data_IF_469587914733
#
_entry.id   IF_469587914733
#
_cell.length_a   1.000
_cell.length_b   1.000
_cell.length_c   1.000
_cell.angle_alpha   90.00
_cell.angle_beta   90.00
_cell.angle_gamma   90.00
#
_symmetry.space_group_name_H-M   'P 1'
#
loop_
_entity.id
_entity.type
_entity.pdbx_description
1 polymer ?
#
# COMPACT_ATOMS: atom_id res chain seq x y z
N UNK A 1 -10.72 2.65 14.69
CA UNK A 1 -10.06 2.25 13.45
C UNK A 1 -10.36 3.64 12.94
N UNK A 2 -9.48 4.74 12.30
CA UNK A 2 -10.13 5.86 11.80
C UNK A 2 -9.80 5.35 10.44
N UNK A 3 -10.72 6.09 9.54
CA UNK A 3 -11.18 5.83 8.04
C UNK A 3 -10.20 7.09 7.43
N UNK A 4 -9.34 6.67 6.37
CA UNK A 4 -8.53 7.39 5.11
C UNK A 4 -8.94 7.86 4.35
N UNK A 5 -8.52 9.30 4.04
CA UNK A 5 -8.85 9.57 2.52
C UNK A 5 -7.97 10.94 1.74
N UNK A 6 -8.58 11.31 0.68
CA UNK A 6 -7.87 12.18 -0.09
C UNK A 6 -7.28 13.74 0.67
N UNK A 7 -8.82 13.93 1.92
CA UNK A 7 -8.60 14.99 2.30
C UNK A 7 -7.71 14.54 3.98
N UNK A 8 -7.71 13.59 4.30
CA UNK A 8 -6.68 13.12 5.91
C UNK A 8 -5.64 12.42 5.84
N UNK A 9 -5.17 11.70 4.82
CA UNK A 9 -4.41 11.33 4.58
C UNK A 9 -2.77 11.97 5.23
N UNK A 10 -2.90 12.87 4.22
CA UNK A 10 -1.57 13.57 4.96
C UNK A 10 -1.57 13.71 5.89
N UNK A 11 -2.36 14.43 7.19
CA UNK A 11 -2.60 14.83 8.66
C UNK A 11 -2.12 13.46 9.02
N UNK A 12 -2.55 12.35 8.78
CA UNK A 12 -2.97 11.21 9.21
C UNK A 12 -1.07 10.41 9.24
N UNK A 13 -0.53 10.83 8.21
CA UNK A 13 0.64 10.12 7.76
C UNK A 13 1.85 11.29 8.90
N UNK A 14 1.70 12.64 9.09
CA UNK A 14 2.63 13.72 9.93
C UNK A 14 2.16 13.05 11.53
N UNK A 15 1.02 12.98 11.94
CA UNK A 15 0.52 12.52 13.10
C UNK A 15 1.07 10.68 13.80
N UNK A 16 1.01 10.54 12.63
CA UNK A 16 1.45 8.99 13.30
C UNK A 16 3.38 9.01 13.00
N UNK A 17 3.56 10.20 12.80
CA UNK A 17 5.41 10.01 12.48
C UNK A 17 5.71 9.67 11.09
N UNK A 18 5.35 9.20 10.08
CA UNK A 18 5.50 8.22 8.56
C UNK A 18 6.37 9.68 7.77
N UNK A 19 5.76 10.88 7.63
CA UNK A 19 6.88 12.20 6.91
C UNK A 19 6.66 13.11 8.08
N UNK A 20 7.41 14.06 7.84
CA UNK A 20 7.99 15.29 8.84
C UNK A 20 6.63 16.40 8.99
N UNK A 21 6.49 17.07 9.10
CA UNK A 21 5.38 18.42 9.85
C UNK A 21 5.52 18.68 8.72
N UNK A 22 6.53 19.53 7.68
CA UNK A 22 6.66 20.63 6.99
C UNK A 22 6.98 19.68 5.88
N UNK A 23 6.84 18.34 5.54
CA UNK A 23 7.01 17.69 3.98
C UNK A 23 5.39 18.08 3.74
N UNK A 24 5.23 18.36 2.62
CA UNK A 24 4.75 18.51 1.11
C UNK A 24 4.30 17.69 0.45
N UNK A 25 2.79 17.12 0.72
CA UNK A 25 2.17 15.89 -0.34
C UNK A 25 1.11 16.18 -0.94
N UNK A 26 1.56 15.55 -2.21
CA UNK A 26 -0.29 15.32 -2.98
C UNK A 26 -0.98 14.19 -2.73
N UNK A 27 -1.84 14.21 -2.42
CA UNK A 27 -3.16 12.91 -2.24
C UNK A 27 -4.04 12.62 -3.26
N UNK A 28 -3.65 11.46 -3.37
CA UNK A 28 -4.62 11.14 -4.61
C UNK A 28 -5.41 9.66 -4.25
N UNK A 29 -7.08 9.23 -5.01
CA UNK A 29 -7.72 8.38 -4.70
C UNK A 29 -6.96 7.54 -5.84
N UNK A 30 -6.91 6.41 -5.68
CA UNK A 30 -6.79 5.51 -6.77
C UNK A 30 -7.91 4.28 -7.03
N UNK A 31 -8.87 4.56 -7.66
CA UNK A 31 -10.22 3.87 -8.14
C UNK A 31 -9.86 2.44 -8.84
N UNK A 32 -10.90 1.89 -8.69
CA UNK A 32 -10.73 0.51 -9.64
C UNK A 32 -10.86 -0.94 -8.39
N UNK A 33 -10.65 -0.73 -7.47
CA UNK A 33 -10.79 -1.70 -6.45
C UNK A 33 -11.89 -1.21 -5.36
N UNK A 34 -12.74 -2.58 -5.15
CA UNK A 34 -13.86 -2.38 -4.01
C UNK A 34 -13.72 -2.25 -2.67
N UNK A 35 -12.77 -3.30 -2.47
CA UNK A 35 -12.18 -3.69 -1.10
C UNK A 35 -11.44 -3.24 -0.39
N UNK A 36 -10.34 -1.83 -0.61
CA UNK A 36 -9.74 -0.99 0.33
C UNK A 36 -10.24 0.28 -0.19
N UNK A 37 -9.47 1.41 0.34
CA UNK A 37 -9.16 2.93 -0.06
C UNK A 37 -7.85 2.65 -0.16
N UNK A 38 -7.16 3.07 -1.66
CA UNK A 38 -5.63 2.96 -2.07
C UNK A 38 -5.84 4.34 -2.19
N UNK A 39 -4.75 5.12 -1.15
CA UNK A 39 -4.25 6.71 -1.68
C UNK A 39 -2.52 6.79 -2.68
N UNK A 40 -2.87 7.57 -3.47
CA UNK A 40 -1.06 7.55 -4.33
C UNK A 40 -1.09 8.64 -3.32
N UNK A 41 0.42 8.49 -2.65
CA UNK A 41 0.91 9.67 -1.83
C UNK A 41 2.80 10.43 -2.37
N UNK A 42 2.25 11.66 -3.25
CA UNK A 42 3.04 12.13 -4.30
C UNK A 42 4.31 13.10 -2.86
N UNK A 43 5.58 13.04 -3.19
CA UNK A 43 6.02 13.68 -2.13
C UNK A 43 6.67 14.86 -3.39
N UNK A 44 6.76 16.30 -3.02
CA UNK A 44 7.42 17.30 -3.91
C UNK A 44 9.22 17.00 -3.92
N UNK A 45 9.58 16.46 -2.62
CA UNK A 45 10.48 15.95 -3.12
C UNK A 45 11.39 15.24 -3.97
N UNK A 46 12.20 15.18 -4.92
CA UNK A 46 12.45 14.13 -6.47
C UNK A 46 13.41 12.92 -5.48
N UNK A 47 14.27 12.75 -4.63
CA UNK A 47 14.85 11.99 -3.82
C UNK A 47 13.91 10.90 -3.24
N UNK A 48 12.35 11.10 -3.74
CA UNK A 48 11.68 9.97 -2.43
C UNK A 48 10.44 9.54 -3.41
N UNK A 49 10.76 7.93 -3.70
CA UNK A 49 9.44 7.30 -4.39
C UNK A 49 7.97 7.68 -3.66
N UNK A 50 7.24 7.75 -5.08
CA UNK A 50 5.51 7.62 -4.38
C UNK A 50 5.50 6.63 -3.55
N UNK A 51 4.56 6.75 -2.81
CA UNK A 51 3.82 6.02 -1.47
C UNK A 51 2.97 5.44 -2.35
N UNK A 52 2.08 4.29 -1.95
CA UNK A 52 1.03 3.51 -1.67
C UNK A 52 0.25 3.43 -0.58
N UNK A 53 -0.66 3.79 0.05
CA UNK A 53 -1.41 3.61 1.29
C UNK A 53 -2.75 3.07 1.40
N UNK A 54 -2.33 2.07 1.61
CA UNK A 54 -3.75 1.27 1.41
C UNK A 54 -4.54 0.53 2.52
N UNK A 55 -6.00 0.65 2.67
CA UNK A 55 -6.66 0.27 4.24
C UNK A 55 -8.24 -0.31 3.66
N UNK A 56 -8.07 -1.37 4.09
CA UNK A 56 -8.74 -2.37 4.34
C UNK A 56 -10.10 -1.58 4.28
N UNK A 57 -11.42 -2.11 3.92
CA UNK A 57 -12.18 -1.55 4.40
C UNK A 57 -13.42 -2.70 4.89
N UNK A 58 -14.33 -2.59 5.73
CA UNK A 58 -14.89 -3.72 6.72
C UNK A 58 -16.21 -4.12 5.43
N UNK A 59 -16.82 -3.11 4.88
CA UNK A 59 -17.68 -3.08 3.66
C UNK A 59 -17.04 -2.58 2.38
N UNK A 60 -17.22 -3.74 1.62
CA UNK A 60 -16.82 -3.42 0.27
C UNK A 60 -17.49 -2.59 -0.53
N UNK A 61 -17.03 -1.75 -1.40
CA UNK A 61 -17.89 -0.86 -2.23
C UNK A 61 -18.31 -1.27 -3.75
N UNK A 62 -19.03 -2.17 -3.51
CA UNK A 62 -20.21 -3.06 -3.95
C UNK A 62 -22.06 -2.91 -3.72
N UNK A 63 -22.71 -3.44 -5.15
CA UNK A 63 -24.35 -2.75 -4.82
C UNK A 63 -24.81 -3.73 -3.49
N UNK A 64 -24.84 -4.55 -3.25
CA UNK A 64 -25.15 -5.83 -2.36
C UNK A 64 -24.45 -5.38 -1.14
N UNK A 65 -24.78 -5.22 0.27
CA UNK A 65 -24.05 -5.30 1.38
C UNK A 65 -22.81 -6.94 1.35
N UNK A 66 -21.91 -6.41 1.38
CA UNK A 66 -20.64 -7.43 1.72
C UNK A 66 -19.45 -7.00 2.13
N UNK A 67 -19.76 -7.64 3.85
CA UNK A 67 -18.35 -7.64 4.65
C UNK A 67 -17.63 -8.34 4.80
N UNK A 68 -16.19 -7.98 5.20
CA UNK A 68 -15.26 -9.01 5.25
C UNK A 68 -14.05 -8.29 6.51
N UNK A 69 -13.69 -9.08 7.18
CA UNK A 69 -12.52 -8.22 8.35
C UNK A 69 -11.60 -7.18 7.80
N UNK A 70 -11.03 -6.70 8.48
CA UNK A 70 -9.93 -5.83 7.82
C UNK A 70 -8.66 -6.42 7.59
N UNK A 71 -8.23 -7.53 8.89
CA UNK A 71 -6.98 -8.33 8.90
C UNK A 71 -6.84 -8.76 7.98
N UNK A 72 -7.47 -9.14 6.92
CA UNK A 72 -6.82 -9.50 5.41
C UNK A 72 -5.81 -8.48 4.90
N UNK A 73 -5.66 -7.31 5.41
CA UNK A 73 -4.54 -6.32 5.05
C UNK A 73 -3.29 -6.93 5.47
N UNK A 74 -3.07 -7.74 6.57
CA UNK A 74 -2.17 -8.26 7.41
C UNK A 74 -1.96 -9.93 6.49
N UNK A 75 -2.18 -10.12 5.68
CA UNK A 75 -2.37 -11.28 4.94
C UNK A 75 -1.68 -10.81 3.91
N UNK A 76 -2.12 -9.58 3.19
CA UNK A 76 -1.54 -9.30 2.00
C UNK A 76 0.07 -8.62 2.40
N UNK A 77 0.17 -8.21 3.30
CA UNK A 77 1.76 -7.35 4.57
C UNK A 77 2.87 -9.00 3.61
N UNK A 78 2.24 -9.96 4.54
CA UNK A 78 2.66 -11.15 4.71
C UNK A 78 3.07 -11.91 3.39
N UNK A 79 2.14 -11.57 2.66
CA UNK A 79 2.15 -12.21 0.88
C UNK A 79 3.44 -11.75 0.06
N UNK A 80 3.28 -9.89 0.22
CA UNK A 80 4.04 -9.42 -0.14
C UNK A 80 5.59 -9.88 0.52
N UNK A 81 5.73 -9.46 1.45
CA UNK A 81 7.47 -10.49 2.43
C UNK A 81 7.50 -11.56 1.71
N UNK A 82 6.58 -12.81 1.61
CA UNK A 82 7.03 -14.08 1.12
C UNK A 82 7.52 -13.51 -0.66
N UNK A 83 7.06 -13.27 -1.16
CA UNK A 83 7.12 -12.79 -2.87
C UNK A 83 8.43 -11.96 -3.05
N UNK A 84 8.47 -11.25 -2.42
CA UNK A 84 9.90 -10.49 -1.83
C UNK A 84 11.36 -11.46 -1.77
N UNK A 85 10.63 -12.30 -0.56
CA UNK A 85 11.79 -12.83 -0.31
C UNK A 85 12.29 -14.21 -1.66
N UNK A 86 10.92 -14.24 -2.27
CA UNK A 86 11.16 -15.71 -3.26
C UNK A 86 11.73 -14.94 -4.55
N UNK A 87 11.76 -13.65 -4.52
CA UNK A 87 12.17 -13.18 -5.66
C UNK A 87 13.78 -13.09 -5.01
N UNK A 88 14.31 -12.94 -3.95
CA UNK A 88 15.59 -12.96 -3.88
C UNK A 88 16.42 -14.18 -4.05
N UNK A 89 16.05 -15.70 -3.65
CA UNK A 89 16.51 -16.40 -3.60
C UNK A 89 17.01 -17.09 -5.23
N UNK A 90 17.59 -16.70 -5.91
CA UNK A 90 18.45 -16.64 -7.30
C UNK A 90 18.49 -17.62 -7.96
N UNK A 91 18.06 -18.79 -6.59
CA UNK A 91 18.01 -20.62 -7.44
C UNK A 91 16.51 -20.56 -7.73
N UNK A 92 15.73 -19.76 -7.42
CA UNK A 92 14.29 -19.75 -7.51
C UNK A 92 14.14 -18.75 -9.19
N UNK A 93 14.93 -17.93 -9.44
CA UNK A 93 14.60 -17.24 -10.75
C UNK A 93 14.77 -17.74 -11.75
N UNK A 94 15.22 -19.24 -11.89
CA UNK A 94 15.60 -19.98 -13.30
C UNK A 94 14.10 -19.96 -14.17
N UNK A 95 13.23 -19.54 -13.75
CA UNK A 95 12.18 -18.55 -14.53
C UNK A 95 13.06 -17.50 -15.02
N UNK A 96 14.33 -17.74 -15.96
CA UNK A 96 14.75 -16.76 -16.90
C UNK A 96 13.78 -16.17 -17.97
N UNK A 97 14.10 -14.77 -17.50
CA UNK A 97 12.80 -13.69 -17.94
C UNK A 97 13.61 -13.95 -19.59
N UNK A 98 13.22 -15.45 -20.21
CA UNK A 98 14.10 -15.40 -21.95
C UNK A 98 13.15 -14.49 -23.10
N UNK A 99 11.78 -13.25 -22.19
CA UNK A 99 11.38 -12.36 -22.87
C UNK A 99 11.78 -11.12 -22.15
N UNK A 100 12.86 -10.48 -21.17
CA UNK A 100 13.15 -9.60 -20.77
C UNK A 100 12.36 -8.56 -20.06
N UNK A 101 10.93 -9.25 -19.19
CA UNK A 101 10.78 -8.91 -18.73
C UNK A 101 11.58 -9.00 -16.94
N UNK A 102 11.18 -7.83 -16.03
CA UNK A 102 11.68 -7.99 -14.90
C UNK A 102 10.37 -7.83 -13.77
N UNK A 103 10.28 -8.76 -12.97
CA UNK A 103 9.70 -8.99 -11.76
C UNK A 103 10.07 -8.09 -10.60
N UNK A 104 8.86 -7.57 -9.60
CA UNK A 104 9.65 -6.44 -8.83
C UNK A 104 8.23 -6.61 -7.63
N UNK A 105 8.49 -7.03 -6.50
CA UNK A 105 7.22 -6.90 -5.71
C UNK A 105 7.41 -5.39 -4.58
N UNK A 106 6.39 -4.62 -4.54
CA UNK A 106 6.51 -3.21 -3.59
C UNK A 106 6.31 -3.86 -2.71
N UNK A 107 7.89 -2.83 -2.22
CA UNK A 107 8.09 -3.10 -0.91
C UNK A 107 7.31 -2.50 0.33
N UNK A 108 6.76 -2.84 1.29
CA UNK A 108 6.18 -2.60 2.95
C UNK A 108 7.00 -1.66 3.44
N UNK A 109 7.09 -0.32 3.32
CA UNK A 109 7.83 0.81 3.62
C UNK A 109 6.98 0.80 5.45
N UNK A 110 5.88 0.97 5.79
CA UNK A 110 5.35 0.69 6.58
C UNK A 110 3.99 -0.11 7.09
N UNK A 111 3.52 -0.39 8.21
CA UNK A 111 2.25 -0.77 8.71
C UNK A 111 1.79 -0.22 9.99
N UNK A 112 0.86 -0.05 10.17
CA UNK A 112 0.07 0.69 11.29
C UNK A 112 -0.94 0.03 11.97
N UNK A 113 -1.11 -1.36 12.83
CA UNK A 113 -1.96 -2.53 13.37
C UNK A 113 -2.73 -1.46 14.23
N UNK A 114 -2.18 -0.62 14.60
CA UNK A 114 -3.33 0.22 16.30
C UNK A 114 -4.28 1.22 15.51
N UNK A 115 -4.19 1.45 14.45
CA UNK A 115 -5.47 2.52 13.57
C UNK A 115 -6.65 1.91 12.64
#
# INVERSE_FOLDING_TARGET
MRLIDESSAADYLRESGRIADDERVRVRLLTGGVSNIVLRISFDSTEREDWVVKQAREQLRVADPWFCGVERIWREVETLRICADCLRDERQTDFAADDGFRFSVPQVVFEDREN
#
